data_IF_100707528483
#
_entry.id   IF_100707528483
#
_cell.length_a   1.000
_cell.length_b   1.000
_cell.length_c   1.000
_cell.angle_alpha   90.00
_cell.angle_beta   90.00
_cell.angle_gamma   90.00
#
_symmetry.space_group_name_H-M   'P 1'
#
loop_
_entity.id
_entity.type
_entity.pdbx_description
1 polymer ?
2 non-polymer ?
3 non-polymer ?
4 water ?
#
# COMPACT_ATOMS: atom_id res chain seq x y z
N UNK A 1 -3.50 -16.36 -9.40
CA UNK A 1 -2.78 -16.90 -8.25
C UNK A 1 -3.30 -16.36 -6.92
N UNK A 2 -3.00 -17.07 -5.85
CA UNK A 2 -3.20 -16.56 -4.51
C UNK A 2 -1.88 -16.16 -3.90
N UNK A 3 -1.73 -14.88 -3.62
CA UNK A 3 -0.48 -14.32 -3.11
C UNK A 3 -0.58 -14.09 -1.61
N UNK A 4 0.27 -14.81 -0.87
CA UNK A 4 0.42 -14.69 0.56
C UNK A 4 0.94 -13.30 0.93
N UNK A 5 0.72 -12.89 2.17
CA UNK A 5 1.25 -11.62 2.65
C UNK A 5 2.25 -11.77 3.78
N UNK A 6 2.76 -12.99 3.94
CA UNK A 6 3.88 -13.20 4.87
C UNK A 6 5.13 -12.43 4.46
N UNK A 7 5.32 -12.29 3.16
CA UNK A 7 6.42 -11.50 2.60
C UNK A 7 5.83 -10.38 1.76
N UNK A 8 6.64 -9.39 1.43
CA UNK A 8 6.20 -8.36 0.47
C UNK A 8 5.75 -9.01 -0.83
N UNK A 9 4.62 -8.55 -1.39
CA UNK A 9 4.10 -9.16 -2.61
C UNK A 9 4.75 -8.53 -3.85
N UNK A 10 5.93 -9.01 -4.18
CA UNK A 10 6.69 -8.53 -5.31
C UNK A 10 6.37 -9.35 -6.53
N UNK A 11 6.27 -8.68 -7.67
CA UNK A 11 6.07 -9.33 -8.95
C UNK A 11 6.96 -8.69 -10.00
N UNK A 12 7.14 -9.41 -11.11
CA UNK A 12 7.82 -8.87 -12.27
C UNK A 12 6.81 -8.27 -13.23
N UNK A 13 7.09 -7.04 -13.64
CA UNK A 13 6.30 -6.39 -14.65
C UNK A 13 7.10 -6.19 -15.91
N UNK A 14 6.39 -6.12 -17.04
CA UNK A 14 6.99 -5.70 -18.30
C UNK A 14 6.40 -4.38 -18.76
N UNK A 15 7.28 -3.40 -18.93
CA UNK A 15 6.84 -2.06 -19.27
C UNK A 15 7.93 -1.35 -20.06
N UNK A 16 7.53 -0.71 -21.14
CA UNK A 16 8.45 0.06 -21.97
C UNK A 16 9.59 -0.79 -22.48
N UNK A 17 9.34 -2.08 -22.70
CA UNK A 17 10.34 -3.02 -23.17
C UNK A 17 11.28 -3.54 -22.09
N UNK A 18 11.06 -3.10 -20.85
CA UNK A 18 11.95 -3.45 -19.73
C UNK A 18 11.23 -4.41 -18.78
N UNK A 19 12.01 -5.19 -18.04
CA UNK A 19 11.48 -5.97 -16.94
C UNK A 19 11.89 -5.32 -15.63
N UNK A 20 10.92 -5.16 -14.74
CA UNK A 20 11.17 -4.54 -13.44
C UNK A 20 10.45 -5.32 -12.36
N UNK A 21 10.92 -5.15 -11.14
CA UNK A 21 10.24 -5.72 -9.98
C UNK A 21 9.41 -4.63 -9.32
N UNK A 22 8.21 -4.98 -8.87
CA UNK A 22 7.33 -4.00 -8.26
C UNK A 22 6.45 -4.66 -7.20
N UNK A 23 5.98 -3.84 -6.27
CA UNK A 23 5.17 -4.27 -5.15
C UNK A 23 3.70 -4.13 -5.50
N UNK A 24 2.90 -5.19 -5.26
CA UNK A 24 1.45 -5.07 -5.41
C UNK A 24 0.87 -4.34 -4.22
N UNK A 25 0.39 -3.13 -4.44
CA UNK A 25 0.18 -2.22 -3.36
C UNK A 25 -1.25 -1.66 -3.30
N UNK A 26 -2.09 -2.29 -2.50
CA UNK A 26 -3.49 -1.89 -2.41
C UNK A 26 -3.68 -0.53 -1.75
N UNK A 27 -2.66 -0.04 -1.07
CA UNK A 27 -2.70 1.28 -0.47
C UNK A 27 -2.31 2.40 -1.41
N UNK A 28 -1.89 2.05 -2.62
CA UNK A 28 -1.47 3.03 -3.62
C UNK A 28 -2.61 3.24 -4.62
N UNK A 29 -3.08 4.48 -4.76
CA UNK A 29 -4.10 4.78 -5.80
C UNK A 29 -3.50 4.55 -7.18
N UNK A 30 -2.24 4.96 -7.33
CA UNK A 30 -1.57 5.05 -8.61
C UNK A 30 -0.34 4.14 -8.66
N UNK A 31 0.06 3.73 -9.84
CA UNK A 31 1.32 3.04 -10.07
C UNK A 31 2.46 4.02 -10.20
N UNK A 32 3.50 3.82 -9.39
CA UNK A 32 4.65 4.73 -9.35
C UNK A 32 5.90 3.91 -9.55
N UNK A 33 6.72 4.31 -10.51
CA UNK A 33 7.96 3.63 -10.85
C UNK A 33 9.15 4.59 -10.80
N UNK A 34 10.30 4.04 -10.42
CA UNK A 34 11.55 4.80 -10.46
C UNK A 34 11.85 5.31 -11.85
N UNK A 35 12.79 6.25 -11.93
CA UNK A 35 13.08 6.92 -13.19
C UNK A 35 13.30 5.95 -14.34
N UNK A 36 12.63 6.23 -15.45
CA UNK A 36 12.71 5.45 -16.67
C UNK A 36 12.12 6.29 -17.79
N UNK A 37 12.43 5.91 -19.02
CA UNK A 37 11.84 6.57 -20.18
C UNK A 37 10.53 5.89 -20.58
N UNK A 38 9.52 6.68 -20.90
CA UNK A 38 8.31 6.17 -21.54
C UNK A 38 7.93 7.08 -22.70
N UNK A 39 7.29 6.52 -23.74
CA UNK A 39 6.89 7.30 -24.91
C UNK A 39 5.62 8.11 -24.68
N UNK A 40 5.45 9.17 -25.45
CA UNK A 40 4.18 9.90 -25.51
C UNK A 40 4.13 11.08 -24.55
N UNK A 41 2.95 11.67 -24.45
CA UNK A 41 2.75 12.88 -23.66
C UNK A 41 2.86 12.56 -22.17
N UNK A 42 3.20 13.58 -21.39
CA UNK A 42 3.15 13.46 -19.93
C UNK A 42 2.86 14.82 -19.31
N UNK A 43 2.41 14.82 -18.07
CA UNK A 43 2.22 16.07 -17.34
C UNK A 43 2.70 15.90 -15.90
N UNK A 44 3.22 16.99 -15.31
CA UNK A 44 3.77 16.89 -13.97
C UNK A 44 2.68 16.74 -12.93
N UNK A 45 3.01 16.05 -11.85
CA UNK A 45 2.06 15.75 -10.78
C UNK A 45 2.84 15.71 -9.46
N UNK A 46 2.16 15.99 -8.35
CA UNK A 46 2.69 15.72 -7.01
C UNK A 46 1.89 14.58 -6.40
N UNK A 47 2.57 13.56 -5.88
CA UNK A 47 1.87 12.54 -5.13
C UNK A 47 2.44 12.40 -3.74
N UNK A 48 1.56 12.13 -2.79
CA UNK A 48 1.91 12.14 -1.39
C UNK A 48 1.71 10.84 -0.63
N UNK A 49 2.64 10.54 0.24
CA UNK A 49 2.57 9.32 1.01
C UNK A 49 3.15 9.64 2.37
N UNK A 50 3.58 8.61 3.08
CA UNK A 50 4.21 8.78 4.37
C UNK A 50 5.54 9.45 4.10
N UNK A 51 5.81 10.55 4.79
CA UNK A 51 7.00 11.34 4.51
C UNK A 51 6.80 12.59 3.65
N UNK A 52 5.67 12.71 2.97
CA UNK A 52 5.38 13.91 2.21
C UNK A 52 5.15 13.63 0.74
N UNK A 53 5.48 14.58 -0.11
CA UNK A 53 5.21 14.47 -1.53
C UNK A 53 6.48 14.31 -2.36
N UNK A 54 6.32 13.74 -3.55
CA UNK A 54 7.33 13.80 -4.59
C UNK A 54 6.72 14.27 -5.91
N UNK A 55 7.53 14.91 -6.73
CA UNK A 55 7.11 15.27 -8.08
C UNK A 55 7.36 14.11 -9.04
N UNK A 56 6.37 13.82 -9.87
CA UNK A 56 6.46 12.74 -10.84
C UNK A 56 5.97 13.21 -12.19
N UNK A 57 6.28 12.43 -13.22
CA UNK A 57 5.71 12.63 -14.55
C UNK A 57 4.60 11.62 -14.73
N UNK A 58 3.43 12.10 -15.14
CA UNK A 58 2.28 11.26 -15.37
C UNK A 58 2.13 10.90 -16.85
N UNK A 59 2.30 9.61 -17.17
CA UNK A 59 2.06 9.08 -18.52
C UNK A 59 0.76 8.30 -18.52
N UNK A 60 -0.09 8.57 -19.50
CA UNK A 60 -1.38 7.89 -19.61
C UNK A 60 -1.35 6.83 -20.70
N UNK A 61 -2.23 5.84 -20.59
CA UNK A 61 -2.41 4.83 -21.65
C UNK A 61 -1.13 4.06 -21.96
N UNK A 62 -0.45 3.62 -20.91
CA UNK A 62 0.77 2.84 -21.06
C UNK A 62 0.48 1.36 -20.92
N UNK A 63 0.86 0.56 -21.92
CA UNK A 63 0.71 -0.89 -21.79
C UNK A 63 1.67 -1.49 -20.76
N UNK A 64 1.18 -2.46 -20.00
CA UNK A 64 1.99 -3.11 -19.00
C UNK A 64 1.53 -4.55 -18.93
N UNK A 65 2.44 -5.43 -18.53
CA UNK A 65 2.08 -6.83 -18.32
C UNK A 65 2.56 -7.25 -16.95
N UNK A 66 1.63 -7.79 -16.17
CA UNK A 66 1.91 -8.20 -14.79
C UNK A 66 1.44 -9.64 -14.62
N UNK A 67 2.38 -10.58 -14.54
CA UNK A 67 2.04 -11.98 -14.32
C UNK A 67 1.29 -12.60 -15.49
N UNK A 68 1.70 -12.22 -16.70
CA UNK A 68 1.04 -12.69 -17.91
C UNK A 68 -0.21 -11.88 -18.22
N UNK A 69 -0.56 -10.99 -17.30
CA UNK A 69 -1.81 -10.23 -17.41
C UNK A 69 -1.52 -8.88 -18.03
N UNK A 70 -1.98 -8.70 -19.26
CA UNK A 70 -1.91 -7.41 -19.93
C UNK A 70 -2.91 -6.39 -19.39
N UNK A 71 -2.48 -5.14 -19.33
CA UNK A 71 -3.36 -4.08 -18.94
C UNK A 71 -2.84 -2.79 -19.53
N UNK A 72 -3.64 -1.74 -19.42
CA UNK A 72 -3.21 -0.43 -19.82
C UNK A 72 -3.64 0.58 -18.78
N UNK A 73 -2.81 1.58 -18.53
CA UNK A 73 -3.17 2.61 -17.58
C UNK A 73 -2.13 3.68 -17.40
N UNK A 74 -2.36 4.51 -16.40
CA UNK A 74 -1.46 5.60 -16.07
C UNK A 74 -0.30 5.11 -15.21
N UNK A 75 0.90 5.56 -15.56
CA UNK A 75 2.12 5.26 -14.83
C UNK A 75 2.79 6.56 -14.43
N UNK A 76 3.04 6.72 -13.13
CA UNK A 76 3.78 7.86 -12.60
C UNK A 76 5.25 7.51 -12.48
N UNK A 77 6.12 8.37 -12.98
CA UNK A 77 7.57 8.11 -12.96
C UNK A 77 8.28 9.19 -12.18
N UNK A 78 9.10 8.79 -11.21
CA UNK A 78 9.88 9.76 -10.47
C UNK A 78 10.61 9.10 -9.32
N UNK A 79 11.04 9.90 -8.33
CA UNK A 79 11.99 9.38 -7.32
C UNK A 79 11.28 8.69 -6.18
N UNK A 80 10.52 7.64 -6.49
CA UNK A 80 9.99 6.76 -5.49
C UNK A 80 11.07 5.82 -4.97
N UNK A 81 11.05 5.49 -3.67
CA UNK A 81 12.09 4.59 -3.20
C UNK A 81 11.84 3.15 -3.62
N UNK A 82 10.60 2.83 -3.99
CA UNK A 82 10.31 1.50 -4.52
C UNK A 82 9.19 1.49 -5.53
N UNK A 83 9.29 0.62 -6.51
CA UNK A 83 8.27 0.52 -7.56
C UNK A 83 7.00 -0.07 -6.98
N UNK A 84 5.89 0.61 -7.18
CA UNK A 84 4.61 0.10 -6.71
C UNK A 84 3.61 0.00 -7.85
N UNK A 85 2.85 -1.08 -7.85
CA UNK A 85 1.67 -1.22 -8.70
C UNK A 85 0.44 -0.85 -7.90
N UNK A 86 -0.22 0.22 -8.28
CA UNK A 86 -1.36 0.70 -7.53
C UNK A 86 -2.69 0.23 -8.09
N UNK A 87 -3.76 0.66 -7.44
CA UNK A 87 -5.09 0.16 -7.77
C UNK A 87 -5.48 0.37 -9.21
N UNK A 88 -5.02 1.48 -9.79
CA UNK A 88 -5.39 1.76 -11.18
C UNK A 88 -5.05 0.62 -12.14
N UNK A 89 -4.00 -0.13 -11.83
CA UNK A 89 -3.67 -1.31 -12.61
C UNK A 89 -4.10 -2.63 -11.98
N UNK A 90 -4.12 -2.70 -10.66
CA UNK A 90 -4.58 -3.91 -9.99
C UNK A 90 -6.01 -4.29 -10.38
N UNK A 91 -6.88 -3.30 -10.59
CA UNK A 91 -8.25 -3.60 -10.98
C UNK A 91 -8.26 -4.33 -12.31
N UNK A 92 -7.38 -3.90 -13.21
CA UNK A 92 -7.43 -4.37 -14.60
C UNK A 92 -7.03 -5.82 -14.71
N UNK A 93 -6.25 -6.30 -13.75
CA UNK A 93 -5.86 -7.71 -13.75
C UNK A 93 -6.76 -8.55 -12.84
N UNK A 94 -7.81 -7.92 -12.29
CA UNK A 94 -8.80 -8.64 -11.52
C UNK A 94 -8.30 -9.00 -10.14
N UNK A 95 -7.47 -8.15 -9.55
CA UNK A 95 -6.89 -8.42 -8.24
C UNK A 95 -7.83 -7.97 -7.14
N UNK A 96 -8.09 -8.87 -6.18
CA UNK A 96 -8.93 -8.60 -5.01
C UNK A 96 -8.19 -8.99 -3.73
N UNK A 97 -8.61 -8.38 -2.62
CA UNK A 97 -8.25 -8.82 -1.28
C UNK A 97 -9.30 -9.76 -0.77
N UNK A 98 -8.85 -10.82 -0.10
CA UNK A 98 -9.77 -11.84 0.40
C UNK A 98 -9.39 -12.24 1.81
N UNK A 99 -10.41 -12.38 2.65
CA UNK A 99 -10.24 -12.89 4.02
C UNK A 99 -11.61 -13.24 4.60
N UNK B 1 -14.54 -11.51 3.47
CA UNK B 1 -15.10 -10.89 2.28
C UNK B 1 -14.10 -10.84 1.12
N UNK B 2 -14.60 -10.52 -0.07
CA UNK B 2 -13.75 -10.23 -1.21
C UNK B 2 -13.89 -8.76 -1.55
N UNK B 3 -12.76 -8.06 -1.53
CA UNK B 3 -12.76 -6.62 -1.71
C UNK B 3 -12.04 -6.26 -3.01
N UNK B 4 -12.78 -5.69 -3.94
CA UNK B 4 -12.20 -5.18 -5.18
C UNK B 4 -11.55 -3.83 -4.94
N UNK B 5 -10.88 -3.32 -5.97
CA UNK B 5 -9.96 -2.23 -5.77
C UNK B 5 -10.28 -1.02 -6.64
N UNK B 6 -11.52 -0.94 -7.11
CA UNK B 6 -11.99 0.21 -7.86
C UNK B 6 -12.06 1.47 -6.99
N UNK B 7 -12.32 1.29 -5.70
CA UNK B 7 -12.19 2.36 -4.72
C UNK B 7 -11.14 1.95 -3.70
N UNK B 8 -10.73 2.88 -2.84
CA UNK B 8 -9.82 2.55 -1.75
C UNK B 8 -10.42 1.47 -0.86
N UNK B 9 -9.59 0.52 -0.41
CA UNK B 9 -10.12 -0.56 0.44
C UNK B 9 -10.15 -0.15 1.93
N UNK B 10 -11.03 0.80 2.20
CA UNK B 10 -11.23 1.36 3.53
C UNK B 10 -12.16 0.48 4.33
N UNK B 11 -11.73 0.15 5.53
CA UNK B 11 -12.55 -0.64 6.42
C UNK B 11 -12.61 0.03 7.77
N UNK B 12 -13.57 -0.41 8.58
CA UNK B 12 -13.66 0.07 9.95
C UNK B 12 -12.84 -0.85 10.84
N UNK B 13 -12.05 -0.24 11.70
CA UNK B 13 -11.28 -0.95 12.71
C UNK B 13 -11.76 -0.50 14.10
N UNK B 14 -11.50 -1.31 15.11
CA UNK B 14 -11.76 -0.90 16.48
C UNK B 14 -10.50 -1.06 17.29
N UNK B 15 -10.12 0.01 17.99
CA UNK B 15 -8.91 -0.01 18.80
C UNK B 15 -9.10 0.91 20.00
N UNK B 16 -8.82 0.38 21.18
CA UNK B 16 -9.06 1.12 22.43
C UNK B 16 -10.53 1.48 22.63
N UNK B 17 -11.42 0.63 22.14
CA UNK B 17 -12.86 0.87 22.29
C UNK B 17 -13.47 1.78 21.24
N UNK B 18 -12.66 2.33 20.35
CA UNK B 18 -13.13 3.34 19.41
C UNK B 18 -13.06 2.83 17.96
N UNK B 19 -14.02 3.27 17.15
CA UNK B 19 -14.02 2.95 15.73
C UNK B 19 -13.24 3.98 14.95
N UNK B 20 -12.47 3.51 13.97
CA UNK B 20 -11.72 4.37 13.06
C UNK B 20 -11.82 3.77 11.67
N UNK B 21 -11.51 4.56 10.65
CA UNK B 21 -11.39 4.04 9.29
C UNK B 21 -9.92 3.83 8.95
N UNK B 22 -9.60 2.75 8.26
CA UNK B 22 -8.23 2.50 7.87
C UNK B 22 -8.19 1.80 6.52
N UNK B 23 -7.05 1.95 5.87
CA UNK B 23 -6.84 1.42 4.54
C UNK B 23 -6.11 0.08 4.62
N UNK B 24 -6.67 -0.96 4.02
CA UNK B 24 -5.96 -2.24 3.89
C UNK B 24 -4.85 -2.12 2.86
N UNK B 25 -3.61 -2.25 3.31
CA UNK B 25 -2.48 -1.79 2.51
C UNK B 25 -1.40 -2.86 2.39
N UNK B 26 -1.42 -3.60 1.28
CA UNK B 26 -0.48 -4.68 1.09
C UNK B 26 0.94 -4.17 0.84
N UNK B 27 1.06 -2.88 0.53
CA UNK B 27 2.37 -2.27 0.35
C UNK B 27 3.06 -1.80 1.62
N UNK B 28 2.36 -1.93 2.75
CA UNK B 28 2.89 -1.51 4.06
C UNK B 28 3.30 -2.74 4.84
N UNK B 29 4.55 -2.76 5.31
CA UNK B 29 4.99 -3.88 6.17
C UNK B 29 4.26 -3.84 7.51
N UNK B 30 4.06 -2.62 7.99
CA UNK B 30 3.58 -2.35 9.32
C UNK B 30 2.29 -1.51 9.31
N UNK B 31 1.60 -1.52 10.43
CA UNK B 31 0.36 -0.79 10.63
C UNK B 31 0.67 0.52 11.31
N UNK B 32 0.21 1.61 10.71
CA UNK B 32 0.49 2.95 11.19
C UNK B 32 -0.79 3.74 11.29
N UNK B 33 -1.06 4.26 12.49
CA UNK B 33 -2.26 5.05 12.76
C UNK B 33 -1.91 6.49 13.12
N UNK B 34 -2.82 7.39 12.79
CA UNK B 34 -2.73 8.77 13.17
C UNK B 34 -2.69 8.91 14.69
N UNK B 35 -2.28 10.09 15.15
CA UNK B 35 -2.06 10.32 16.56
C UNK B 35 -3.26 9.85 17.38
N UNK B 36 -2.96 9.16 18.49
CA UNK B 36 -3.97 8.62 19.39
C UNK B 36 -3.24 8.19 20.65
N UNK B 37 -4.00 7.81 21.67
CA UNK B 37 -3.43 7.30 22.90
C UNK B 37 -3.51 5.79 22.93
N UNK B 38 -2.42 5.14 23.34
CA UNK B 38 -2.41 3.70 23.60
C UNK B 38 -1.72 3.46 24.94
N UNK B 39 -1.97 2.29 25.55
CA UNK B 39 -1.41 2.02 26.88
C UNK B 39 0.02 1.51 26.83
N UNK B 40 0.71 1.62 27.96
CA UNK B 40 2.01 0.98 28.15
C UNK B 40 3.16 1.81 27.63
N UNK B 41 4.29 1.15 27.46
CA UNK B 41 5.49 1.81 27.00
C UNK B 41 5.60 1.68 25.50
N UNK B 42 6.29 2.62 24.88
CA UNK B 42 6.52 2.55 23.45
C UNK B 42 8.00 2.59 23.16
N UNK B 43 8.36 2.14 21.96
CA UNK B 43 9.74 2.15 21.50
C UNK B 43 9.81 2.97 20.21
N UNK B 44 10.98 3.50 19.88
CA UNK B 44 11.11 4.33 18.70
C UNK B 44 11.19 3.51 17.43
N UNK B 45 10.64 4.03 16.33
CA UNK B 45 10.83 3.43 15.03
C UNK B 45 10.81 4.53 13.98
N UNK B 46 11.60 4.36 12.93
CA UNK B 46 11.51 5.22 11.75
C UNK B 46 10.97 4.41 10.59
N UNK B 47 9.98 4.93 9.89
CA UNK B 47 9.44 4.22 8.75
C UNK B 47 9.43 5.10 7.51
N UNK B 48 9.72 4.48 6.38
CA UNK B 48 9.93 5.23 5.16
C UNK B 48 8.85 4.94 4.16
N UNK B 49 8.55 5.95 3.35
CA UNK B 49 7.57 5.78 2.31
C UNK B 49 7.92 6.69 1.17
N UNK B 50 6.90 7.08 0.42
CA UNK B 50 7.14 7.80 -0.81
C UNK B 50 7.93 9.08 -0.65
N UNK B 51 7.65 9.83 0.41
CA UNK B 51 8.22 11.18 0.52
C UNK B 51 9.38 11.27 1.49
N UNK B 52 9.83 10.14 2.01
CA UNK B 52 10.87 10.12 3.01
C UNK B 52 10.43 9.35 4.24
N UNK B 53 10.94 9.76 5.39
CA UNK B 53 10.76 9.01 6.63
C UNK B 53 9.89 9.80 7.61
N UNK B 54 9.17 9.09 8.47
CA UNK B 54 8.64 9.68 9.70
C UNK B 54 9.05 8.89 10.93
N UNK B 55 9.13 9.58 12.07
CA UNK B 55 9.28 8.91 13.36
C UNK B 55 7.92 8.57 13.94
N UNK B 56 7.83 7.36 14.46
CA UNK B 56 6.58 6.91 15.07
C UNK B 56 6.84 6.32 16.44
N UNK B 57 5.77 6.12 17.20
CA UNK B 57 5.81 5.38 18.45
C UNK B 57 5.34 3.96 18.20
N UNK B 58 6.14 2.98 18.60
CA UNK B 58 5.77 1.59 18.43
C UNK B 58 5.19 1.00 19.71
N UNK B 59 3.96 0.53 19.65
CA UNK B 59 3.28 -0.17 20.75
C UNK B 59 3.11 -1.63 20.36
N UNK B 60 3.46 -2.55 21.26
CA UNK B 60 3.36 -3.98 20.96
C UNK B 60 2.14 -4.62 21.62
N UNK B 61 1.66 -5.70 21.00
CA UNK B 61 0.65 -6.56 21.63
C UNK B 61 -0.61 -5.77 21.94
N UNK B 62 -1.07 -4.99 20.95
CA UNK B 62 -2.28 -4.19 21.07
C UNK B 62 -3.47 -4.91 20.43
N UNK B 63 -4.58 -5.07 21.16
CA UNK B 63 -5.77 -5.64 20.52
C UNK B 63 -6.38 -4.66 19.51
N UNK B 64 -6.72 -5.18 18.34
CA UNK B 64 -7.33 -4.37 17.30
C UNK B 64 -8.24 -5.26 16.48
N UNK B 65 -9.46 -4.79 16.22
CA UNK B 65 -10.41 -5.50 15.35
C UNK B 65 -10.40 -4.84 13.98
N UNK B 66 -10.32 -5.66 12.93
CA UNK B 66 -10.28 -5.17 11.55
C UNK B 66 -11.39 -5.81 10.73
N UNK B 67 -12.39 -5.03 10.38
CA UNK B 67 -13.61 -5.57 9.76
C UNK B 67 -14.25 -6.66 10.59
N UNK B 68 -14.16 -6.51 11.91
CA UNK B 68 -14.70 -7.52 12.82
C UNK B 68 -13.79 -8.70 13.15
N UNK B 69 -12.65 -8.80 12.47
CA UNK B 69 -11.69 -9.87 12.71
C UNK B 69 -10.69 -9.46 13.79
N UNK B 70 -10.54 -10.30 14.82
CA UNK B 70 -9.71 -9.94 15.96
C UNK B 70 -8.23 -10.20 15.70
N UNK B 71 -7.41 -9.21 16.01
CA UNK B 71 -5.96 -9.31 15.92
C UNK B 71 -5.34 -8.72 17.19
N UNK B 72 -4.10 -9.11 17.47
CA UNK B 72 -3.36 -8.48 18.57
C UNK B 72 -1.92 -8.37 18.11
N UNK B 73 -1.42 -7.14 17.98
CA UNK B 73 -0.10 -6.99 17.42
C UNK B 73 0.40 -5.57 17.50
N UNK B 74 1.45 -5.33 16.73
CA UNK B 74 2.18 -4.07 16.83
C UNK B 74 1.46 -2.99 16.05
N UNK B 75 1.29 -1.86 16.72
CA UNK B 75 0.67 -0.70 16.10
C UNK B 75 1.66 0.47 16.22
N UNK B 76 1.93 1.15 15.12
CA UNK B 76 2.77 2.35 15.12
C UNK B 76 1.87 3.58 15.09
N UNK B 77 2.22 4.61 15.86
CA UNK B 77 1.41 5.82 15.92
C UNK B 77 2.30 6.99 15.52
N UNK B 78 1.86 7.78 14.55
CA UNK B 78 2.59 9.01 14.21
C UNK B 78 1.91 9.76 13.10
N UNK B 79 2.64 10.68 12.47
CA UNK B 79 2.03 11.66 11.57
C UNK B 79 1.88 11.09 10.17
N UNK B 80 1.16 9.99 10.08
CA UNK B 80 0.82 9.42 8.78
C UNK B 80 -0.35 10.18 8.16
N UNK B 81 -0.36 10.28 6.83
CA UNK B 81 -1.49 10.96 6.18
C UNK B 81 -2.80 10.21 6.31
N UNK B 82 -2.73 8.89 6.46
CA UNK B 82 -3.93 8.07 6.60
C UNK B 82 -3.61 6.87 7.47
N UNK B 83 -4.63 6.35 8.16
CA UNK B 83 -4.49 5.09 8.89
C UNK B 83 -4.31 3.94 7.92
N UNK B 84 -3.26 3.16 8.11
CA UNK B 84 -2.99 2.02 7.24
C UNK B 84 -2.83 0.75 8.05
N UNK B 85 -3.49 -0.31 7.58
CA UNK B 85 -3.31 -1.64 8.11
C UNK B 85 -2.34 -2.38 7.21
N UNK B 86 -1.18 -2.69 7.75
CA UNK B 86 -0.11 -3.35 7.01
C UNK B 86 -0.08 -4.85 7.18
N UNK B 87 0.93 -5.46 6.57
CA UNK B 87 0.95 -6.92 6.47
C UNK B 87 1.06 -7.60 7.83
N UNK B 88 1.64 -6.94 8.82
CA UNK B 88 1.71 -7.55 10.14
C UNK B 88 0.35 -7.96 10.66
N UNK B 89 -0.66 -7.14 10.38
CA UNK B 89 -2.02 -7.47 10.82
C UNK B 89 -2.87 -8.11 9.72
N UNK B 90 -2.59 -7.80 8.45
CA UNK B 90 -3.30 -8.50 7.38
C UNK B 90 -3.09 -10.01 7.42
N UNK B 91 -1.88 -10.44 7.81
CA UNK B 91 -1.63 -11.88 7.95
C UNK B 91 -2.40 -12.46 9.14
N UNK B 92 -2.61 -11.68 10.19
CA UNK B 92 -3.38 -12.19 11.33
C UNK B 92 -4.82 -12.45 10.99
N UNK B 93 -5.41 -11.69 10.08
CA UNK B 93 -6.81 -11.87 9.71
C UNK B 93 -6.98 -12.75 8.47
N UNK B 94 -5.88 -13.29 7.95
CA UNK B 94 -5.97 -14.31 6.91
C UNK B 94 -6.10 -13.73 5.52
N UNK B 95 -5.61 -12.51 5.33
CA UNK B 95 -5.80 -11.80 4.07
C UNK B 95 -4.80 -12.25 3.02
N UNK B 96 -5.29 -12.49 1.81
CA UNK B 96 -4.45 -12.74 0.65
C UNK B 96 -4.87 -11.83 -0.50
N UNK B 97 -3.97 -11.69 -1.47
CA UNK B 97 -4.28 -11.13 -2.79
C UNK B 97 -4.57 -12.23 -3.79
N UNK B 98 -5.57 -12.03 -4.63
CA UNK B 98 -5.99 -13.07 -5.56
C UNK B 98 -6.29 -12.46 -6.91
N UNK B 99 -5.80 -13.09 -7.97
CA UNK B 99 -6.27 -12.77 -9.32
C UNK B 99 -6.10 -13.96 -10.25
X LIG C 1 -5.26 4.61 -15.11
X LIG D 1 8.97 -0.38 7.92
X LIG D 1 -2.25 11.40 -0.40
X LIG D 1 6.28 1.23 -0.22
X LIG D 1 4.86 3.24 -0.55
X LIG D 1 2.07 6.15 -0.81
X LIG D 1 2.61 4.53 3.66
X LIG D 1 5.08 4.72 3.17
X LIG D 1 0.52 1.78 0.47
X LIG D 1 -1.27 8.22 2.22
X LIG D 1 -2.16 7.21 1.86
X LIG D 1 0.02 7.90 2.59
X LIG D 1 -1.69 5.91 1.69
X LIG D 1 0.45 6.57 2.54
X LIG D 1 3.22 2.25 5.58
X LIG D 1 3.55 1.36 6.59
X LIG D 1 5.54 2.36 5.04
X LIG D 1 -3.94 10.44 -1.75
X LIG D 1 -2.92 9.50 -2.39
X LIG D 1 -2.27 7.01 -1.82
X LIG D 1 0.67 6.51 -4.37
X LIG D 1 0.06 4.23 2.00
X LIG D 1 4.85 2.07 1.66
X LIG D 1 2.41 2.19 1.98
X LIG D 1 5.36 0.09 7.61
X LIG D 1 7.53 -0.66 8.08
X LIG D 1 0.57 4.53 -0.37
X LIG D 1 -3.29 11.67 -1.36
X LIG D 1 -1.81 9.35 -1.49
X LIG D 1 -2.52 6.86 -3.23
X LIG D 1 -0.74 6.47 -4.74
X LIG D 1 0.27 5.88 -2.16
X LIG D 1 6.96 0.93 6.44
X LIG D 1 1.02 5.56 -1.09
X LIG D 1 -0.39 5.58 2.05
X LIG D 1 4.24 2.75 4.78
X LIG D 1 6.68 0.16 7.48
X LIG D 1 4.81 0.97 6.76
X LIG D 1 5.80 1.47 6.01
X LIG D 1 4.94 1.88 0.14
X LIG D 1 1.62 2.65 0.75
X LIG D 1 1.13 4.10 0.90
X LIG D 1 -1.20 8.07 -1.65
X LIG D 1 0.69 6.99 -2.95
X LIG D 1 3.69 2.90 2.03
X LIG D 1 -1.44 7.49 -3.98
X LIG D 1 -0.43 8.03 -2.96
X LIG D 1 3.90 3.78 3.40
X LIG E 1 -14.16 -6.56 -10.99
X LIG F 1 2.58 -7.65 14.84
#
# INVERSE_FOLDING_TARGET
>A
PQITLWQRPLVTIKIGGQLKEALLDTGADDTVLEEMSLPGRWKPKMIGGIGGFIKVRQYDQIPIEICGHKAIGTVLVGPTPTNVIGRNLLTQIGCTLNF
>B
PQITLWQRPLVTIKIGGQLKEALLDTGADDTVLEEMSLPGRWKPKMIGGIGGFIKVRQYDQIPIEICGHKAIGTVLVGPTPTNVIGRNLLTQIGCTLNF
>C hetero
1 CL CL
>D hetero
1 ZLP CAA CAB CAC CAD OAE OAF OAG OAH CAK CAL CAM CAN CAO CAP CAQ CAR CAS CAT CAU CAV CAW CAX CAY NAZ NBA NBB OBC OBD OBE OBF OBG OBH CBI CBJ CBK CBL CBM CBN CBO CBP CBQ CBR CBS NBT CBU CBV SBW
>E hetero
1 CL CL
>F hetero
1 CL CL
#
